data_IF_151231335019
#
_entry.id   IF_151231335019
#
_cell.length_a   1.000
_cell.length_b   1.000
_cell.length_c   1.000
_cell.angle_alpha   90.00
_cell.angle_beta   90.00
_cell.angle_gamma   90.00
#
_symmetry.space_group_name_H-M   'P 1'
#
loop_
_entity.id
_entity.type
_entity.pdbx_description
1 polymer ?
#
# COMPACT_ATOMS: atom_id res chain seq x y z
N UNK A 1 -17.74 32.18 -2.51
CA UNK A 1 -16.29 31.81 -2.81
C UNK A 1 -16.10 31.86 -1.24
N UNK A 2 -16.03 30.35 -0.98
CA UNK A 2 -15.80 29.93 0.08
C UNK A 2 -14.49 29.06 -0.11
N UNK A 3 -13.59 29.73 0.63
CA UNK A 3 -12.22 29.08 0.31
C UNK A 3 -11.80 28.02 1.55
N UNK A 4 -11.90 26.75 1.04
CA UNK A 4 -12.10 25.29 1.97
C UNK A 4 -10.15 25.67 2.09
N UNK A 5 -9.69 26.15 2.94
CA UNK A 5 -7.95 25.61 3.39
C UNK A 5 -8.62 24.56 4.40
N UNK A 6 -7.75 23.11 3.39
CA UNK A 6 -7.52 22.35 3.76
C UNK A 6 -6.12 23.00 4.53
N UNK A 7 -5.76 23.00 5.92
CA UNK A 7 -4.96 23.38 6.58
C UNK A 7 -3.35 22.32 6.06
N UNK A 8 -2.37 22.24 6.06
CA UNK A 8 -1.28 21.82 5.87
C UNK A 8 -1.00 20.81 7.76
N UNK A 9 -1.85 21.41 8.35
CA UNK A 9 -1.56 20.97 9.89
C UNK A 9 -2.25 19.85 10.04
N UNK A 10 -3.70 19.40 9.08
CA UNK A 10 -4.48 18.85 9.15
C UNK A 10 -4.25 17.15 8.30
N UNK A 11 -2.71 16.93 7.79
CA UNK A 11 -2.17 15.90 6.79
C UNK A 11 -1.18 15.71 7.70
N UNK A 12 -0.49 15.98 8.74
CA UNK A 12 0.70 15.77 9.34
C UNK A 12 0.21 14.35 10.36
N UNK A 13 0.39 13.18 9.44
CA UNK A 13 0.66 11.67 10.46
C UNK A 13 1.75 11.99 11.83
N UNK A 14 0.77 11.42 13.17
CA UNK A 14 1.17 11.51 14.59
C UNK A 14 3.31 10.63 14.05
N UNK A 15 4.12 11.10 14.60
CA UNK A 15 5.34 10.30 14.43
C UNK A 15 5.16 8.70 14.47
N UNK A 16 4.04 8.20 15.36
CA UNK A 16 3.67 6.61 15.71
C UNK A 16 3.33 5.63 14.27
N UNK A 17 2.24 7.00 13.87
CA UNK A 17 1.70 6.88 12.40
C UNK A 17 2.63 6.81 11.52
N UNK A 18 3.24 7.74 11.30
CA UNK A 18 4.40 7.32 9.90
C UNK A 18 5.56 5.88 10.27
N UNK A 19 5.80 5.48 11.77
CA UNK A 19 6.97 4.20 11.87
C UNK A 19 5.65 3.07 11.55
N UNK A 20 4.33 3.34 11.74
CA UNK A 20 3.62 2.06 11.29
C UNK A 20 3.15 2.33 9.79
N UNK A 21 3.71 3.03 9.08
CA UNK A 21 3.24 3.45 7.51
C UNK A 21 4.68 2.80 7.26
N UNK A 22 5.92 2.96 7.64
CA UNK A 22 7.07 2.55 6.97
C UNK A 22 7.46 1.21 7.41
N UNK A 23 7.05 0.53 8.62
CA UNK A 23 6.85 -0.99 8.86
C UNK A 23 5.95 -1.66 7.52
N UNK A 24 4.64 -0.99 7.22
CA UNK A 24 3.28 -1.47 6.44
C UNK A 24 4.36 -1.40 4.57
N UNK A 25 5.22 -0.63 4.48
CA UNK A 25 5.78 -0.26 3.25
C UNK A 25 6.75 -1.08 3.10
N UNK A 26 7.68 -0.90 4.58
CA UNK A 26 8.71 -2.29 4.21
C UNK A 26 8.34 -3.73 4.05
N UNK A 27 7.48 -3.65 5.12
CA UNK A 27 6.66 -5.68 4.95
C UNK A 27 6.17 -5.64 3.37
N UNK A 28 5.54 -4.54 2.37
CA UNK A 28 5.44 -4.86 1.44
C UNK A 28 6.43 -4.63 0.45
N UNK A 29 7.12 -3.91 0.02
CA UNK A 29 8.68 -3.74 -0.33
C UNK A 29 9.32 -5.25 -0.83
N UNK A 30 9.60 -5.76 0.89
CA UNK A 30 10.05 -6.86 1.24
C UNK A 30 9.56 -8.29 0.72
N UNK A 31 8.21 -8.20 0.94
CA UNK A 31 7.68 -9.56 -0.19
C UNK A 31 7.15 -9.48 -1.33
N UNK A 32 7.64 -7.56 -2.22
CA UNK A 32 7.52 -7.53 -3.92
C UNK A 32 9.27 -8.24 -4.44
N UNK A 33 9.74 -7.84 -3.35
CA UNK A 33 11.62 -7.98 -3.65
C UNK A 33 11.50 -9.52 -3.37
N UNK A 34 10.62 -10.72 -2.65
CA UNK A 34 10.92 -12.06 -2.47
C UNK A 34 9.86 -12.64 -3.53
N UNK A 35 9.10 -12.08 -4.28
CA UNK A 35 8.21 -12.53 -5.34
C UNK A 35 9.31 -12.68 -6.68
N UNK A 36 9.97 -11.26 -7.02
CA UNK A 36 11.12 -11.12 -7.72
C UNK A 36 12.24 -11.67 -7.55
N UNK A 37 12.38 -12.25 -6.25
CA UNK A 37 13.58 -13.48 -6.00
C UNK A 37 13.37 -14.88 -6.35
N UNK A 38 12.19 -15.40 -6.00
CA UNK A 38 11.18 -16.39 -6.52
C UNK A 38 11.18 -16.57 -8.50
N UNK A 39 10.91 -15.29 -8.91
CA UNK A 39 10.98 -15.35 -10.58
C UNK A 39 12.41 -15.55 -11.22
N UNK A 40 13.43 -14.71 -10.44
CA UNK A 40 14.86 -15.12 -10.60
C UNK A 40 15.42 -16.18 -10.12
N UNK A 41 14.74 -17.34 -9.45
CA UNK A 41 15.10 -18.79 -8.92
C UNK A 41 14.80 -19.49 -9.77
N UNK A 42 13.61 -19.31 -11.05
CA UNK A 42 12.41 -19.81 -11.60
C UNK A 42 12.06 -20.65 -10.69
N UNK A 43 11.14 -20.36 -9.29
CA UNK A 43 10.43 -20.63 -8.35
C UNK A 43 9.17 -20.45 -8.12
N UNK A 44 8.84 -18.90 -9.05
CA UNK A 44 7.70 -18.51 -9.38
C UNK A 44 6.24 -19.17 -9.82
N UNK A 45 5.58 -19.61 -8.93
CA UNK A 45 4.39 -20.29 -9.07
C UNK A 45 3.88 -19.62 -10.34
N UNK A 46 3.37 -20.21 -11.62
CA UNK A 46 2.86 -19.34 -13.09
C UNK A 46 1.50 -19.64 -12.94
N UNK A 47 0.94 -18.43 -13.36
CA UNK A 47 -0.63 -18.38 -13.18
C UNK A 47 -1.00 -19.44 -14.42
N UNK A 48 -2.17 -20.60 -14.31
CA UNK A 48 -2.33 -21.53 -15.31
C UNK A 48 -3.08 -20.46 -16.62
N UNK A 49 -1.87 -20.48 -17.84
CA UNK A 49 -2.46 -19.48 -18.86
C UNK A 49 -1.52 -18.61 -19.15
N UNK A 50 -0.84 -18.24 -17.84
CA UNK A 50 0.13 -16.84 -17.86
C UNK A 50 1.63 -17.27 -18.25
N UNK A 51 2.33 -16.07 -18.96
CA UNK A 51 3.96 -16.58 -18.91
C UNK A 51 4.10 -16.00 -17.49
N UNK A 52 5.88 -16.35 -17.06
CA UNK A 52 6.24 -16.14 -15.82
C UNK A 52 6.49 -14.04 -15.82
N UNK A 53 6.65 -13.95 -16.74
CA UNK A 53 6.59 -11.90 -16.38
C UNK A 53 5.13 -11.56 -16.30
N UNK A 54 4.06 -12.32 -17.31
CA UNK A 54 2.71 -11.98 -16.54
C UNK A 54 2.49 -12.40 -15.52
N UNK A 55 2.40 -13.76 -14.81
CA UNK A 55 2.53 -13.61 -13.42
C UNK A 55 3.30 -13.26 -12.44
N UNK A 56 4.09 -12.77 -13.00
CA UNK A 56 4.99 -11.74 -11.88
C UNK A 56 4.56 -10.56 -11.80
N UNK A 57 3.80 -9.66 -13.26
CA UNK A 57 3.49 -8.93 -13.00
C UNK A 57 2.14 -8.71 -12.35
N UNK A 58 1.47 -9.33 -12.42
CA UNK A 58 0.03 -9.98 -12.18
C UNK A 58 0.30 -9.82 -10.36
N UNK A 59 1.27 -10.79 -9.78
CA UNK A 59 1.74 -10.67 -8.19
C UNK A 59 2.26 -9.44 -7.68
N UNK A 60 2.78 -8.74 -8.37
CA UNK A 60 3.22 -7.34 -7.62
C UNK A 60 2.19 -6.69 -7.61
N UNK A 61 1.14 -6.47 -9.09
CA UNK A 61 0.12 -5.95 -8.96
C UNK A 61 -0.80 -6.34 -7.39
N UNK A 62 -0.63 -7.30 -7.38
CA UNK A 62 -1.96 -7.77 -6.04
C UNK A 62 -1.23 -7.08 -5.37
N UNK A 63 -0.43 -7.51 -4.52
CA UNK A 63 0.90 -6.75 -3.31
C UNK A 63 0.76 -5.51 -3.03
N UNK A 64 1.12 -4.37 -4.03
CA UNK A 64 1.27 -3.59 -4.35
C UNK A 64 -0.88 -2.75 -3.99
N UNK A 65 -1.43 -3.19 -4.60
CA UNK A 65 -2.83 -3.43 -4.51
C UNK A 65 -3.25 -3.10 -3.10
N UNK A 66 -2.84 -4.30 -2.53
CA UNK A 66 -3.18 -4.63 -0.90
C UNK A 66 -2.37 -3.80 -0.46
N UNK A 67 -1.11 -3.08 -0.46
CA UNK A 67 -0.32 -2.44 0.37
C UNK A 67 -1.46 -1.31 0.37
N UNK A 68 -1.43 -0.65 -0.65
CA UNK A 68 -2.42 0.83 -0.77
C UNK A 68 -3.60 0.78 -0.05
N UNK A 69 -4.40 -0.54 0.01
CA UNK A 69 -5.67 -0.94 0.74
C UNK A 69 -5.49 -0.71 2.10
N UNK A 70 -4.20 -1.74 2.41
CA UNK A 70 -3.86 -1.66 3.77
C UNK A 70 -3.68 -0.31 4.51
N UNK A 71 -2.50 0.71 4.00
CA UNK A 71 -2.20 1.74 4.28
C UNK A 71 -3.20 3.08 4.27
N UNK A 72 -4.50 2.54 3.38
CA UNK A 72 -5.04 3.46 2.74
C UNK A 72 -6.60 3.52 4.76
N UNK A 73 -6.55 2.10 4.58
CA UNK A 73 -7.18 1.45 5.93
C UNK A 73 -6.80 2.10 7.29
N UNK A 74 -5.39 1.85 7.17
CA UNK A 74 -4.36 2.30 8.79
C UNK A 74 -4.46 3.77 8.71
N UNK A 75 -4.52 4.58 7.64
CA UNK A 75 -4.79 5.96 7.65
C UNK A 75 -6.17 6.75 8.19
N UNK A 76 -7.32 5.84 7.21
CA UNK A 76 -8.85 6.13 7.80
C UNK A 76 -9.11 5.74 9.24
N UNK A 77 -8.32 4.61 9.57
CA UNK A 77 -8.51 4.20 11.20
C UNK A 77 -7.68 5.07 12.21
N UNK A 78 -6.44 5.95 11.61
CA UNK A 78 -5.71 6.94 12.54
C UNK A 78 -6.69 8.35 12.41
N UNK A 79 -7.37 8.37 11.67
CA UNK A 79 -8.15 9.77 11.51
C UNK A 79 -9.30 9.67 12.54
N UNK A 80 -9.04 10.51 13.74
CA UNK A 80 -10.57 10.94 14.45
C UNK A 80 -12.02 10.90 13.66
N UNK A 81 -12.81 10.55 14.04
CA UNK A 81 -14.44 10.31 14.11
C UNK A 81 -14.56 11.86 13.66
N UNK A 82 -14.28 12.76 13.77
CA UNK A 82 -14.48 14.33 13.50
C UNK A 82 -14.04 14.95 12.22
N UNK A 83 -13.67 14.37 11.28
CA UNK A 83 -13.92 15.06 9.67
C UNK A 83 -14.54 14.29 9.09
N UNK A 84 -15.89 15.14 8.85
CA UNK A 84 -16.65 15.10 7.95
C UNK A 84 -15.68 15.20 6.75
N UNK A 85 -16.03 14.93 5.53
CA UNK A 85 -16.67 14.75 4.43
C UNK A 85 -17.27 13.85 3.97
N UNK A 86 -18.37 13.35 4.54
CA UNK A 86 -19.12 12.36 3.79
C UNK A 86 -20.07 13.42 2.39
N UNK A 87 -18.89 13.25 1.27
CA UNK A 87 -19.66 13.10 -0.13
C UNK A 87 -20.05 12.39 -0.73
#
# INVERSE_FOLDING_TARGET
>A
MLWFSIGIDDVTPSNDLNEKKATLLNNGYDRANDTIEQYRRGKLELKPGCNALESLESELNGLLGKLRETAGAECMRSLPFHNNPRV
#
